data_IF_568776354337
#
_entry.id   IF_568776354337
#
_cell.length_a   1.000
_cell.length_b   1.000
_cell.length_c   1.000
_cell.angle_alpha   90.00
_cell.angle_beta   90.00
_cell.angle_gamma   90.00
#
_symmetry.space_group_name_H-M   'P 1'
#
loop_
_entity.id
_entity.type
_entity.pdbx_description
1 polymer ?
#
# COMPACT_ATOMS: atom_id res chain seq x y z
N UNK A 1 22.43 11.24 -14.73
CA UNK A 1 21.16 11.08 -15.19
C UNK A 1 21.61 9.32 -15.69
N UNK A 2 20.84 8.54 -14.92
CA UNK A 2 20.91 6.92 -15.29
C UNK A 2 20.51 6.13 -16.33
N UNK A 3 21.32 5.61 -17.16
CA UNK A 3 21.06 5.46 -18.44
C UNK A 3 19.85 3.98 -18.56
N UNK A 4 20.34 3.20 -17.13
CA UNK A 4 19.23 1.80 -17.69
C UNK A 4 17.81 2.02 -16.88
N UNK A 5 17.00 2.24 -17.99
CA UNK A 5 15.44 1.78 -17.01
C UNK A 5 15.31 1.10 -15.75
N UNK A 6 14.27 1.94 -14.87
CA UNK A 6 14.27 1.92 -13.12
C UNK A 6 12.81 1.70 -13.42
N UNK A 7 12.40 0.33 -12.40
CA UNK A 7 10.80 0.24 -12.46
C UNK A 7 10.85 -0.55 -11.27
N UNK A 8 9.42 -0.54 -10.68
CA UNK A 8 9.16 -1.11 -9.54
C UNK A 8 8.15 -1.90 -9.67
N UNK A 9 8.32 -3.42 -8.85
CA UNK A 9 7.53 -4.09 -10.08
C UNK A 9 6.84 -4.80 -9.60
N UNK A 10 5.50 -4.80 -9.13
CA UNK A 10 4.61 -5.57 -8.00
C UNK A 10 3.99 -6.57 -9.51
N UNK A 11 3.92 -7.81 -8.46
CA UNK A 11 3.38 -9.23 -9.01
C UNK A 11 2.60 -10.05 -7.61
N UNK A 12 1.95 -10.43 -8.43
CA UNK A 12 1.53 -11.72 -7.56
C UNK A 12 1.64 -13.47 -8.11
N UNK A 13 2.01 -13.93 -7.26
CA UNK A 13 2.54 -15.79 -7.87
C UNK A 13 0.94 -16.22 -7.77
N UNK A 14 0.75 -16.81 -9.45
CA UNK A 14 -0.45 -17.37 -9.35
C UNK A 14 -0.55 -18.82 -8.54
N UNK A 15 0.42 -19.56 -8.17
CA UNK A 15 0.99 -20.49 -7.40
C UNK A 15 0.07 -20.16 -6.05
N UNK A 16 1.11 -19.60 -5.28
CA UNK A 16 1.19 -19.02 -4.11
C UNK A 16 -0.01 -18.27 -3.62
N UNK A 17 -0.40 -17.12 -4.75
CA UNK A 17 -1.02 -15.96 -4.15
C UNK A 17 -0.57 -14.88 -3.09
N UNK A 18 0.91 -15.34 -3.28
CA UNK A 18 1.68 -14.33 -2.65
C UNK A 18 2.00 -12.58 -3.44
N UNK A 19 2.06 -11.86 -2.99
CA UNK A 19 2.53 -10.66 -4.15
C UNK A 19 3.74 -10.65 -3.47
N UNK A 20 4.68 -10.00 -4.86
CA UNK A 20 5.73 -9.25 -4.55
C UNK A 20 5.85 -7.95 -5.13
N UNK A 21 7.45 -7.17 -4.11
CA UNK A 21 7.25 -6.19 -4.36
C UNK A 21 9.17 -5.93 -5.08
N UNK A 22 9.23 -6.11 -6.08
CA UNK A 22 10.84 -6.22 -6.99
C UNK A 22 11.73 -4.39 -7.47
N UNK A 23 12.58 -4.34 -7.01
CA UNK A 23 13.56 -2.99 -8.11
C UNK A 23 14.21 -3.65 -9.23
N UNK A 24 13.63 -2.88 -10.04
CA UNK A 24 14.33 -3.42 -11.58
C UNK A 24 15.25 -2.34 -12.04
N UNK A 25 16.44 -2.02 -12.24
CA UNK A 25 17.02 -1.41 -13.02
C UNK A 25 18.46 -1.48 -13.98
N UNK A 26 18.06 -2.06 -15.29
CA UNK A 26 18.44 -2.64 -16.07
C UNK A 26 18.32 -3.91 -16.24
N UNK A 27 19.24 -4.69 -16.25
CA UNK A 27 19.25 -6.18 -16.24
C UNK A 27 18.53 -6.88 -14.65
N UNK A 28 19.40 -5.77 -14.02
CA UNK A 28 19.12 -5.96 -12.49
C UNK A 28 17.79 -6.14 -11.41
N UNK A 29 17.40 -7.50 -11.18
CA UNK A 29 16.11 -7.41 -10.13
C UNK A 29 16.92 -7.76 -8.62
N UNK A 30 16.12 -6.63 -7.99
CA UNK A 30 15.96 -7.03 -6.31
C UNK A 30 14.58 -7.80 -5.89
N UNK A 31 14.42 -8.45 -4.96
CA UNK A 31 13.06 -8.71 -4.27
C UNK A 31 13.35 -7.72 -2.76
N UNK A 32 12.50 -6.96 -3.15
CA UNK A 32 12.03 -5.64 -2.13
C UNK A 32 11.59 -6.14 -0.82
N UNK A 33 10.06 -7.01 -0.96
CA UNK A 33 9.22 -7.59 -0.44
C UNK A 33 8.48 -8.47 -1.12
N UNK A 34 7.94 -9.50 0.02
CA UNK A 34 7.09 -10.49 -0.31
C UNK A 34 5.90 -11.23 0.67
N UNK A 35 4.91 -11.25 0.36
CA UNK A 35 3.97 -11.70 0.90
C UNK A 35 2.65 -12.11 0.93
N UNK A 36 1.79 -12.67 1.85
CA UNK A 36 0.07 -12.21 1.53
C UNK A 36 -0.17 -10.65 1.55
N UNK A 37 -1.13 -10.20 0.47
CA UNK A 37 -1.68 -9.09 0.00
C UNK A 37 -1.77 -8.06 0.92
N UNK A 38 -2.67 -8.49 2.18
CA UNK A 38 -2.68 -7.66 3.23
C UNK A 38 -1.14 -7.83 4.25
N UNK A 39 -0.60 -8.16 4.24
CA UNK A 39 0.23 -8.20 4.99
C UNK A 39 1.28 -7.39 4.09
N UNK A 40 1.72 -7.51 3.19
CA UNK A 40 2.27 -6.59 1.91
C UNK A 40 1.57 -5.00 1.89
N UNK A 41 0.14 -4.50 1.87
CA UNK A 41 -0.32 -3.27 2.16
C UNK A 41 -0.15 -3.00 3.33
N UNK A 42 -0.46 -3.23 4.83
CA UNK A 42 -0.17 -2.73 6.31
C UNK A 42 1.59 -2.59 6.03
N UNK A 43 2.41 -2.62 5.47
CA UNK A 43 3.95 -2.71 5.21
C UNK A 43 3.61 -1.06 4.39
N UNK A 44 3.55 -1.05 3.54
CA UNK A 44 3.51 -0.09 1.92
C UNK A 44 2.31 0.77 2.58
N UNK A 45 1.19 0.69 2.22
CA UNK A 45 -0.08 2.12 2.30
C UNK A 45 0.16 3.05 3.36
N UNK A 46 0.27 2.58 4.30
CA UNK A 46 0.56 3.63 5.64
C UNK A 46 1.55 4.74 5.10
N UNK A 47 2.65 4.08 4.59
CA UNK A 47 3.66 4.98 4.09
C UNK A 47 3.42 5.75 2.81
N UNK A 48 2.22 5.41 2.24
CA UNK A 48 1.81 5.93 0.76
C UNK A 48 1.04 7.11 1.29
N UNK A 49 0.03 6.95 2.31
CA UNK A 49 -1.06 7.78 3.09
C UNK A 49 -0.37 8.49 3.96
N UNK A 50 1.26 8.56 3.68
CA UNK A 50 1.85 9.68 4.63
C UNK A 50 1.36 9.49 6.16
N UNK A 51 1.11 8.66 6.63
CA UNK A 51 0.76 7.95 8.07
C UNK A 51 2.11 7.37 8.83
N UNK A 52 2.87 6.90 8.02
CA UNK A 52 4.61 6.33 8.04
C UNK A 52 5.41 7.09 7.28
N UNK A 53 6.46 7.38 8.42
CA UNK A 53 7.25 8.20 7.62
C UNK A 53 8.52 7.31 6.15
N UNK A 54 8.45 5.92 6.42
CA UNK A 54 9.20 5.07 5.92
C UNK A 54 8.88 3.74 5.58
N UNK A 55 9.32 2.83 4.80
CA UNK A 55 8.95 1.08 4.87
C UNK A 55 10.70 0.82 4.53
N UNK A 56 11.37 0.35 5.56
CA UNK A 56 12.31 -0.48 5.18
C UNK A 56 12.45 -1.60 4.98
N UNK A 57 13.15 -2.29 4.82
CA UNK A 57 13.48 -4.27 4.85
C UNK A 57 15.24 -4.03 4.15
N UNK A 58 15.72 -5.70 4.01
CA UNK A 58 16.70 -5.97 3.71
C UNK A 58 15.67 -6.85 2.63
N UNK A 59 16.84 -6.85 1.39
CA UNK A 59 16.57 -7.68 0.06
C UNK A 59 17.64 -8.58 -0.23
N UNK A 60 17.25 -9.47 -0.68
CA UNK A 60 18.45 -10.36 -1.73
C UNK A 60 18.70 -9.78 -3.25
N UNK A 61 19.97 -8.97 -2.73
CA UNK A 61 19.99 -7.99 -3.92
C UNK A 61 20.96 -9.06 -5.18
N UNK A 62 21.30 -8.28 -6.05
CA UNK A 62 22.21 -9.03 -7.57
C UNK A 62 23.88 -9.42 -6.64
N UNK A 63 23.59 -11.11 -6.82
CA UNK A 63 24.79 -11.75 -6.72
C UNK A 63 24.81 -12.13 -4.99
N UNK A 64 23.26 -12.50 -4.61
CA UNK A 64 22.95 -12.94 -2.91
C UNK A 64 23.38 -12.19 -2.47
N UNK A 65 23.86 -11.16 -2.49
CA UNK A 65 24.22 -9.90 -1.45
C UNK A 65 23.26 -8.89 -0.78
N UNK A 66 23.20 -9.15 0.53
CA UNK A 66 22.05 -8.75 1.50
C UNK A 66 22.24 -7.04 1.13
N UNK A 67 20.91 -6.94 0.77
CA UNK A 67 20.78 -5.23 0.60
C UNK A 67 19.51 -4.29 1.48
N UNK A 68 20.16 -3.59 1.95
CA UNK A 68 19.32 -3.01 2.71
C UNK A 68 18.81 -1.72 2.17
N UNK A 69 17.12 -1.26 1.90
CA UNK A 69 17.06 -0.52 1.37
C UNK A 69 15.39 0.30 2.06
N UNK A 70 15.00 1.49 1.17
CA UNK A 70 14.12 2.16 2.45
C UNK A 70 13.59 3.40 1.08
N UNK A 71 12.09 3.19 1.23
CA UNK A 71 10.98 3.90 0.88
C UNK A 71 10.55 5.10 1.69
N UNK A 72 10.94 6.59 1.30
CA UNK A 72 10.56 7.95 2.37
C UNK A 72 9.86 8.76 1.33
N UNK A 73 8.69 8.97 2.44
CA UNK A 73 7.34 9.87 2.15
C UNK A 73 8.14 11.43 1.89
N UNK A 74 8.83 11.75 0.76
CA UNK A 74 8.92 13.11 0.13
C UNK A 74 7.84 14.77 0.02
N UNK A 75 7.42 15.09 0.51
CA UNK A 75 6.73 16.73 -0.19
C UNK A 75 4.99 16.07 0.03
N UNK A 76 4.43 14.79 0.06
CA UNK A 76 3.16 14.25 0.61
C UNK A 76 2.69 13.48 -0.62
N UNK A 77 3.92 13.67 -1.77
CA UNK A 77 2.89 13.18 -3.01
C UNK A 77 4.46 12.41 -3.99
N UNK A 78 5.51 12.29 -4.01
CA UNK A 78 6.40 11.57 -3.80
C UNK A 78 7.22 10.71 -2.95
N UNK A 79 7.71 9.35 -3.18
CA UNK A 79 7.85 8.52 -2.47
C UNK A 79 9.80 8.36 -3.18
N UNK A 80 10.55 8.03 -2.29
CA UNK A 80 11.80 8.00 -2.88
C UNK A 80 12.46 6.78 -2.23
N UNK A 81 12.40 6.33 -3.29
CA UNK A 81 13.32 4.83 -2.99
C UNK A 81 14.79 4.84 -2.92
N UNK A 82 15.14 4.37 -2.16
CA UNK A 82 16.52 4.11 -1.39
C UNK A 82 17.13 2.58 -1.89
N UNK A 83 18.09 1.92 -2.67
CA UNK A 83 18.25 0.54 -2.97
C UNK A 83 19.88 1.24 -3.42
N UNK A 84 20.86 0.92 -2.31
CA UNK A 84 21.79 0.75 -2.16
C UNK A 84 22.50 -0.06 -3.34
N UNK A 85 23.94 0.40 -4.38
CA UNK A 85 24.20 -0.95 -5.02
C UNK A 85 23.48 -1.39 -6.33
N UNK A 86 22.43 -0.87 -6.32
CA UNK A 86 21.17 -1.16 -7.45
C UNK A 86 20.52 -0.59 -8.50
N UNK A 87 21.19 0.91 -7.83
CA UNK A 87 21.14 1.98 -8.93
C UNK A 87 20.51 3.31 -8.28
N UNK A 88 20.64 4.52 -8.93
CA UNK A 88 20.36 5.91 -8.36
C UNK A 88 18.50 5.62 -7.43
N UNK A 89 18.57 6.33 -6.47
CA UNK A 89 16.96 6.63 -5.57
C UNK A 89 16.13 6.98 -7.02
N UNK A 90 15.16 5.98 -6.99
CA UNK A 90 13.89 6.30 -7.84
C UNK A 90 12.86 7.07 -6.68
N UNK A 91 12.13 8.47 -7.68
CA UNK A 91 10.92 8.75 -7.72
C UNK A 91 10.12 8.52 -7.70
N UNK A 92 8.81 7.76 -7.39
CA UNK A 92 8.09 7.25 -7.55
C UNK A 92 6.45 8.42 -6.74
N UNK A 93 5.48 7.96 -7.57
CA UNK A 93 4.12 9.13 -7.70
C UNK A 93 3.36 7.82 -6.63
N UNK A 94 3.00 8.70 -5.08
CA UNK A 94 2.33 7.99 -4.00
C UNK A 94 1.14 7.37 -4.67
N UNK A 95 0.35 7.61 -6.01
CA UNK A 95 -1.46 8.07 -6.25
C UNK A 95 -0.93 6.08 -7.27
N UNK A 96 0.50 6.12 -8.08
CA UNK A 96 0.24 4.86 -8.86
C UNK A 96 1.18 4.06 -8.15
N UNK A 97 1.70 3.86 -7.03
CA UNK A 97 2.27 2.95 -6.10
C UNK A 97 0.83 2.77 -5.20
N UNK A 98 -0.33 3.09 -5.18
CA UNK A 98 -1.12 2.97 -4.26
C UNK A 98 -2.03 2.21 -5.19
N UNK A 99 -2.54 2.92 -6.29
CA UNK A 99 -2.95 2.19 -7.86
C UNK A 99 -2.69 0.40 -7.57
N UNK A 100 -1.41 0.32 -7.74
CA UNK A 100 -0.81 -1.08 -8.10
C UNK A 100 -0.61 -1.99 -7.07
N UNK A 101 -0.73 -1.00 -6.13
CA UNK A 101 -0.62 -2.16 -5.02
C UNK A 101 -1.94 -2.84 -4.68
N UNK A 102 -3.38 -1.73 -4.96
CA UNK A 102 -4.40 -1.97 -4.66
C UNK A 102 -4.98 -2.98 -5.68
N UNK A 103 -4.53 -2.68 -6.64
CA UNK A 103 -4.85 -3.65 -7.89
C UNK A 103 -4.10 -4.71 -8.31
N UNK A 104 -3.16 -5.14 -7.80
CA UNK A 104 -2.97 -6.47 -7.80
C UNK A 104 -2.66 -6.91 -6.33
N UNK A 105 -3.32 -6.84 -5.53
CA UNK A 105 -3.73 -7.53 -4.11
C UNK A 105 -5.11 -7.67 -4.08
N UNK A 106 -5.86 -6.46 -4.59
CA UNK A 106 -7.36 -6.86 -4.13
C UNK A 106 -7.94 -7.96 -4.86
N UNK A 107 -7.50 -8.72 -5.67
CA UNK A 107 -8.55 -10.20 -6.10
C UNK A 107 -8.22 -11.06 -5.08
N UNK A 108 -7.18 -11.34 -4.58
CA UNK A 108 -6.94 -11.63 -3.04
C UNK A 108 -7.10 -11.59 -1.94
N UNK A 109 -7.27 -10.51 -1.50
CA UNK A 109 -7.74 -9.81 -0.35
C UNK A 109 -9.55 -10.38 -0.68
N UNK A 110 -9.71 -9.74 -1.77
CA UNK A 110 -11.36 -10.10 -1.58
C UNK A 110 -11.97 -12.07 -1.37
N UNK A 111 -11.09 -12.65 -2.23
CA UNK A 111 -11.08 -14.11 -1.70
C UNK A 111 -11.04 -14.46 -0.53
N UNK A 112 -9.87 -13.50 0.30
CA UNK A 112 -9.67 -14.30 1.50
C UNK A 112 -10.97 -13.85 2.52
N UNK A 113 -11.75 -12.41 2.16
CA UNK A 113 -12.72 -12.14 3.28
C UNK A 113 -13.69 -12.35 2.29
N UNK A 114 -14.21 -13.07 1.19
CA UNK A 114 -14.92 -14.08 1.18
C UNK A 114 -15.20 -15.37 1.46
N UNK A 115 -14.54 -15.70 2.20
CA UNK A 115 -14.02 -17.39 2.99
C UNK A 115 -14.07 -16.61 4.21
N UNK A 116 -14.08 -15.76 5.24
CA UNK A 116 -13.94 -15.28 6.06
C UNK A 116 -15.40 -14.92 6.86
N UNK A 117 -16.53 -16.04 7.28
CA UNK A 117 -17.35 -15.41 8.10
C UNK A 117 -17.12 -14.57 9.02
N UNK A 118 -17.33 -13.13 8.75
CA UNK A 118 -16.68 -12.55 10.45
C UNK A 118 -17.68 -13.12 11.32
N UNK A 119 -16.92 -12.88 12.66
CA UNK A 119 -17.61 -13.42 13.85
C UNK A 119 -18.74 -12.32 13.90
N UNK A 120 -19.98 -12.91 14.46
CA UNK A 120 -20.97 -12.29 14.62
C UNK A 120 -20.94 -11.19 16.28
N UNK A 121 -20.64 -10.63 16.16
CA UNK A 121 -20.26 -9.61 17.37
C UNK A 121 -21.64 -9.57 17.86
N UNK A 122 -21.95 -10.44 18.99
CA UNK A 122 -23.16 -10.05 19.90
C UNK A 122 -22.99 -8.49 20.64
N UNK A 123 -23.91 -7.72 20.13
CA UNK A 123 -23.85 -6.54 20.22
C UNK A 123 -24.72 -6.29 22.48
N UNK A 124 -24.67 -7.32 23.08
CA UNK A 124 -24.48 -7.55 23.93
C UNK A 124 -23.97 -6.59 25.32
N UNK A 125 -22.41 -6.32 24.70
CA UNK A 125 -21.54 -5.77 25.95
C UNK A 125 -21.62 -4.32 26.18
N UNK A 126 -21.91 -3.81 27.24
CA UNK A 126 -21.87 -2.41 27.66
C UNK A 126 -20.69 -1.47 26.85
N UNK A 127 -21.35 -0.89 26.00
CA UNK A 127 -20.20 -0.36 24.70
C UNK A 127 -19.53 0.70 25.69
N UNK A 128 -18.58 0.26 26.23
CA UNK A 128 -17.55 1.50 27.01
C UNK A 128 -16.79 2.15 25.48
N UNK A 129 -17.68 3.09 25.19
CA UNK A 129 -17.66 4.81 24.35
C UNK A 129 -16.78 4.18 23.07
N UNK A 130 -18.17 4.57 22.52
CA UNK A 130 -17.76 4.75 20.54
C UNK A 130 -17.22 5.82 20.30
N UNK A 131 -16.33 6.00 19.85
CA UNK A 131 -16.00 6.93 18.63
C UNK A 131 -16.78 7.39 17.55
N UNK A 132 -18.05 7.93 17.53
CA UNK A 132 -18.78 7.77 16.61
C UNK A 132 -17.97 8.75 15.64
N UNK A 133 -17.60 8.63 14.95
CA UNK A 133 -17.00 9.09 13.40
C UNK A 133 -18.27 9.87 12.84
N UNK A 134 -18.79 11.07 12.98
CA UNK A 134 -19.79 11.66 11.88
C UNK A 134 -19.54 12.46 10.82
N UNK A 135 -19.43 10.98 9.76
CA UNK A 135 -19.44 11.88 8.30
C UNK A 135 -20.52 12.86 8.09
N UNK A 136 -20.36 13.72 8.81
CA UNK A 136 -21.49 14.90 8.01
C UNK A 136 -21.21 14.96 6.66
N UNK A 137 -22.20 13.86 5.97
CA UNK A 137 -22.92 14.23 4.86
C UNK A 137 -24.74 13.90 4.78
N UNK A 138 -24.78 14.61 5.52
CA UNK A 138 -26.42 14.37 5.53
C UNK A 138 -26.75 16.46 5.92
N UNK A 139 -26.20 16.90 6.17
CA UNK A 139 -26.70 18.60 6.64
C UNK A 139 -27.01 18.98 4.97
N UNK A 140 -26.62 18.70 4.35
CA UNK A 140 -26.95 19.34 2.72
C UNK A 140 -28.17 18.82 2.01
N UNK A 141 -29.14 18.24 2.73
CA UNK A 141 -30.82 18.01 2.29
C UNK A 141 -31.53 18.62 2.23
N UNK A 142 -31.46 19.43 3.81
CA UNK A 142 -32.87 20.03 4.24
C UNK A 142 -32.98 20.92 4.28
N UNK A 143 -32.30 22.37 3.85
CA UNK A 143 -32.49 23.58 3.22
C UNK A 143 -33.07 23.98 2.45
N UNK A 144 -34.13 23.46 1.73
CA UNK A 144 -34.75 23.52 0.55
C UNK A 144 -36.09 23.58 0.71
N UNK A 145 -36.55 24.64 0.83
CA UNK A 145 -38.32 25.14 0.47
C UNK A 145 -39.33 25.23 1.39
N UNK A 146 -39.45 25.78 2.50
CA UNK A 146 -40.84 26.36 2.84
C UNK A 146 -41.06 28.04 1.98
N UNK A 147 -41.47 28.38 0.84
CA UNK A 147 -41.56 29.20 0.70
C UNK A 147 -43.50 29.81 0.80
N UNK A 148 -43.22 30.43 1.71
CA UNK A 148 -44.75 30.76 1.84
C UNK A 148 -45.60 31.44 0.96
N UNK A 149 -46.28 31.33 0.82
CA UNK A 149 -47.49 31.54 -0.24
C UNK A 149 -49.03 31.69 0.31
#
# INVERSE_FOLDING_TARGET
>A
MCDKPQALDIGIDGESGEMFVYRVSGEKRALLDMGRALTIWSRWLPVVWGIRPIVNGSAIGPNEKSLNWSCVMEGGHILTLNTPNLGPPMAIATSELEAALLVMGGPAVLQGASNEEFPEHLLTGEISRVVRHNHRIHEIAQEVEEIDL
#
